data_IF_627506900324
#
_entry.id   IF_627506900324
#
_cell.length_a   1.000
_cell.length_b   1.000
_cell.length_c   1.000
_cell.angle_alpha   90.00
_cell.angle_beta   90.00
_cell.angle_gamma   90.00
#
_symmetry.space_group_name_H-M   'P 1'
#
loop_
_entity.id
_entity.type
_entity.pdbx_description
1 polymer ?
#
# COMPACT_ATOMS: atom_id res chain seq x y z
N UNK A 1 -24.84 51.28 -31.52
CA UNK A 1 -23.47 51.30 -31.60
C UNK A 1 -22.87 50.46 -31.15
N UNK A 2 -22.71 48.81 -31.43
CA UNK A 2 -21.69 48.36 -30.77
C UNK A 2 -20.44 48.86 -30.48
N UNK A 3 -20.06 48.66 -28.98
CA UNK A 3 -18.76 49.08 -28.30
C UNK A 3 -17.59 48.63 -29.23
N UNK A 4 -16.81 48.85 -29.65
CA UNK A 4 -15.50 48.20 -30.35
C UNK A 4 -14.57 48.15 -29.44
N UNK A 5 -14.69 46.37 -28.85
CA UNK A 5 -13.97 46.36 -27.94
C UNK A 5 -12.19 46.32 -28.08
N UNK A 6 -11.43 47.20 -27.42
CA UNK A 6 -9.94 46.96 -27.52
C UNK A 6 -9.16 45.53 -27.73
N UNK A 7 -8.44 45.90 -28.59
CA UNK A 7 -7.42 44.58 -28.69
C UNK A 7 -6.28 44.29 -27.74
N UNK A 8 -6.40 45.56 -26.68
CA UNK A 8 -5.32 45.55 -25.83
C UNK A 8 -5.58 44.69 -24.12
N UNK A 9 -7.06 44.34 -23.79
CA UNK A 9 -7.23 43.61 -22.59
C UNK A 9 -6.71 42.70 -22.77
N UNK A 10 -6.04 42.21 -22.17
CA UNK A 10 -5.92 40.91 -21.67
C UNK A 10 -7.18 40.11 -21.36
N UNK A 11 -7.48 39.45 -22.04
CA UNK A 11 -8.53 38.72 -21.48
C UNK A 11 -8.11 37.95 -20.45
N UNK A 12 -8.67 37.86 -19.82
CA UNK A 12 -8.22 37.15 -18.51
C UNK A 12 -8.96 35.61 -18.20
N UNK A 13 -7.85 35.00 -18.91
CA UNK A 13 -8.31 33.61 -19.61
C UNK A 13 -8.22 32.95 -18.23
N UNK A 14 -9.18 32.20 -18.41
CA UNK A 14 -9.80 31.53 -17.64
C UNK A 14 -8.50 29.86 -16.83
N UNK A 15 -8.12 30.47 -15.73
CA UNK A 15 -6.71 29.97 -15.35
C UNK A 15 -6.81 28.13 -15.50
N UNK A 16 -8.40 27.75 -15.73
CA UNK A 16 -8.55 26.22 -15.99
C UNK A 16 -8.26 26.09 -17.58
N UNK A 17 -8.41 27.19 -18.57
CA UNK A 17 -8.24 26.73 -19.89
C UNK A 17 -6.68 27.11 -20.53
N UNK A 18 -5.80 27.81 -19.80
CA UNK A 18 -4.55 28.26 -19.68
C UNK A 18 -3.67 26.42 -19.55
N UNK A 19 -4.42 25.35 -18.76
CA UNK A 19 -4.29 24.38 -18.27
C UNK A 19 -4.54 23.10 -19.47
N UNK A 20 -5.10 23.73 -20.36
CA UNK A 20 -5.73 22.57 -21.59
C UNK A 20 -4.36 22.38 -22.50
N UNK A 21 -4.49 20.89 -23.15
CA UNK A 21 -3.54 20.75 -23.82
C UNK A 21 -3.34 21.52 -25.43
N UNK A 22 -4.19 21.73 -25.86
CA UNK A 22 -4.01 22.80 -26.68
C UNK A 22 -2.86 24.11 -26.69
N UNK A 23 -3.84 24.75 -25.37
CA UNK A 23 -2.58 25.42 -24.96
C UNK A 23 -1.34 25.09 -24.56
N UNK A 24 -0.93 24.59 -23.71
CA UNK A 24 0.19 23.92 -22.96
C UNK A 24 0.78 23.21 -24.20
N UNK A 25 0.26 23.07 -25.23
CA UNK A 25 1.43 22.18 -26.16
C UNK A 25 1.76 20.48 -26.22
N UNK A 26 1.50 20.12 -24.69
CA UNK A 26 1.58 19.01 -24.08
C UNK A 26 0.51 18.42 -23.38
N UNK A 27 0.41 17.32 -23.66
CA UNK A 27 -0.31 16.14 -22.51
C UNK A 27 0.01 16.49 -21.06
N UNK A 28 -1.34 17.23 -20.18
CA UNK A 28 -0.87 17.33 -19.37
C UNK A 28 -0.36 16.00 -18.07
N UNK A 29 -1.15 14.77 -18.53
CA UNK A 29 -1.46 13.72 -18.31
C UNK A 29 -0.32 12.61 -18.28
N UNK A 30 0.67 13.19 -19.13
CA UNK A 30 1.56 12.22 -20.01
C UNK A 30 2.61 13.11 -19.37
N UNK A 31 2.99 14.72 -19.61
CA UNK A 31 4.67 15.19 -19.94
C UNK A 31 4.66 16.70 -18.78
N UNK A 32 2.67 17.32 -18.78
CA UNK A 32 2.50 18.69 -18.60
C UNK A 32 2.95 19.06 -16.97
N UNK A 33 2.70 18.31 -15.98
CA UNK A 33 3.23 18.66 -14.56
C UNK A 33 4.11 17.22 -14.07
N UNK A 34 5.79 17.98 -13.57
CA UNK A 34 6.41 17.52 -13.02
C UNK A 34 5.46 17.00 -11.39
N UNK A 35 5.60 15.76 -10.69
CA UNK A 35 5.25 16.13 -9.39
C UNK A 35 6.09 16.43 -8.29
N UNK A 36 5.61 16.63 -7.33
CA UNK A 36 6.47 17.39 -6.50
C UNK A 36 7.54 16.49 -5.62
N UNK A 37 9.00 17.01 -5.54
CA UNK A 37 10.18 16.62 -4.80
C UNK A 37 9.19 15.55 -3.57
N UNK A 38 9.86 14.36 -4.08
CA UNK A 38 9.84 13.38 -2.89
C UNK A 38 8.38 13.34 -2.93
N UNK A 39 7.59 12.88 -3.82
CA UNK A 39 6.08 12.58 -4.10
C UNK A 39 6.36 10.93 -4.90
N UNK A 40 5.33 10.54 -3.77
CA UNK A 40 5.01 9.12 -4.28
C UNK A 40 4.09 8.51 -4.43
N UNK A 41 3.44 7.74 -5.47
CA UNK A 41 1.96 7.70 -5.37
C UNK A 41 1.39 6.97 -4.22
N UNK A 42 0.83 6.91 -4.02
CA UNK A 42 0.10 6.50 -2.94
C UNK A 42 -0.37 4.94 -2.34
N UNK A 43 -0.75 4.46 -4.26
CA UNK A 43 -0.79 3.01 -4.37
C UNK A 43 -0.06 2.93 -5.58
N UNK A 44 0.98 1.74 -5.67
CA UNK A 44 1.85 1.35 -6.79
C UNK A 44 0.97 0.20 -7.49
N UNK A 45 0.42 -0.46 -6.77
CA UNK A 45 0.21 -1.69 -7.72
C UNK A 45 -1.59 -2.07 -6.39
N UNK A 46 -2.24 -3.08 -7.42
CA UNK A 46 -3.42 -3.53 -7.77
C UNK A 46 -4.46 -2.56 -7.29
N UNK A 47 -4.75 -1.30 -8.37
CA UNK A 47 -5.46 -0.18 -8.82
C UNK A 47 -7.17 -0.60 -8.89
N UNK A 48 -7.37 -2.12 -8.60
CA UNK A 48 -8.56 -2.61 -8.94
C UNK A 48 -8.76 -3.93 -7.50
N UNK A 49 -10.30 -4.10 -7.52
CA UNK A 49 -10.44 -4.97 -6.69
C UNK A 49 -10.22 -6.73 -7.04
N UNK A 50 -10.15 -6.87 -8.34
CA UNK A 50 -9.66 -7.45 -8.84
C UNK A 50 -7.89 -8.35 -8.54
N UNK A 51 -7.23 -7.27 -9.06
CA UNK A 51 -5.82 -7.35 -8.92
C UNK A 51 -5.47 -7.11 -7.33
N UNK A 52 -5.88 -7.09 -6.77
CA UNK A 52 -6.15 -6.48 -5.31
C UNK A 52 -6.32 -8.04 -4.62
N UNK A 53 -6.95 -8.85 -5.25
CA UNK A 53 -6.97 -10.54 -4.66
C UNK A 53 -6.05 -10.82 -4.81
N UNK A 54 -5.88 -10.97 -6.39
CA UNK A 54 -4.43 -11.60 -7.04
C UNK A 54 -3.37 -11.18 -6.16
N UNK A 55 -3.16 -10.20 -6.14
CA UNK A 55 -1.89 -9.58 -5.16
C UNK A 55 -0.98 -8.96 -5.89
N UNK A 56 0.23 -8.79 -5.32
CA UNK A 56 1.61 -9.20 -5.82
C UNK A 56 2.68 -10.89 -6.22
N UNK A 57 2.70 -11.44 -7.52
CA UNK A 57 3.35 -12.48 -7.32
C UNK A 57 4.63 -12.76 -6.41
N UNK A 58 4.70 -13.62 -6.15
CA UNK A 58 5.54 -14.28 -4.65
C UNK A 58 6.89 -13.87 -4.99
N UNK A 59 7.15 -14.29 -5.83
CA UNK A 59 8.64 -13.69 -6.95
C UNK A 59 9.16 -12.43 -6.42
N UNK A 60 7.91 -11.28 -7.12
CA UNK A 60 8.44 -10.06 -7.15
C UNK A 60 8.78 -9.83 -5.12
N UNK A 61 7.43 -10.21 -4.53
CA UNK A 61 7.59 -9.93 -2.97
C UNK A 61 9.31 -9.96 -2.68
N UNK A 62 9.98 -11.97 -3.12
CA UNK A 62 10.86 -12.00 -2.40
C UNK A 62 11.69 -11.03 -2.83
N UNK A 63 11.62 -10.63 -3.97
CA UNK A 63 13.31 -9.80 -4.32
C UNK A 63 12.96 -8.76 -3.98
N UNK A 64 12.12 -8.04 -3.32
CA UNK A 64 12.36 -6.65 -2.28
C UNK A 64 12.83 -6.85 -1.36
N UNK A 65 12.42 -7.79 -0.54
CA UNK A 65 13.10 -8.25 0.47
C UNK A 65 14.84 -8.51 0.92
N UNK A 66 15.13 -7.75 1.96
CA UNK A 66 16.69 -7.82 2.07
C UNK A 66 16.95 -8.71 3.64
N UNK A 67 17.86 -9.46 3.35
CA UNK A 67 17.97 -10.05 5.13
C UNK A 67 18.45 -9.72 5.35
N UNK A 68 17.95 -9.21 6.89
CA UNK A 68 18.05 -8.94 8.15
C UNK A 68 19.29 -10.04 8.92
N UNK A 69 19.49 -10.86 8.42
CA UNK A 69 20.81 -11.58 8.99
C UNK A 69 21.92 -11.63 8.10
N UNK A 70 23.05 -11.87 8.36
CA UNK A 70 24.05 -12.33 8.09
C UNK A 70 24.32 -13.53 7.38
N UNK A 71 24.58 -13.40 6.21
CA UNK A 71 24.83 -15.20 5.95
C UNK A 71 25.94 -15.96 6.49
N UNK A 72 25.38 -17.13 7.26
CA UNK A 72 26.35 -18.05 7.95
C UNK A 72 27.72 -18.37 7.19
N UNK A 73 28.82 -18.32 7.83
CA UNK A 73 29.77 -18.64 6.87
C UNK A 73 30.13 -20.02 7.40
N UNK A 74 30.56 -21.37 6.61
CA UNK A 74 30.44 -22.34 6.61
C UNK A 74 28.90 -23.35 7.23
N UNK A 75 28.07 -23.11 6.48
CA UNK A 75 26.73 -23.95 6.82
C UNK A 75 26.96 -25.33 7.28
N UNK A 76 26.16 -25.66 8.37
CA UNK A 76 26.81 -26.82 8.62
C UNK A 76 26.05 -27.97 7.43
N UNK A 77 26.78 -28.90 7.24
CA UNK A 77 26.87 -30.10 6.04
C UNK A 77 25.07 -30.86 6.59
N UNK A 78 24.45 -31.26 5.22
CA UNK A 78 22.83 -32.18 5.19
C UNK A 78 23.12 -32.92 6.65
N UNK A 79 23.80 -33.84 6.80
CA UNK A 79 24.77 -35.05 7.56
C UNK A 79 24.00 -34.19 9.13
N UNK A 80 24.95 -32.94 9.61
CA UNK A 80 24.50 -32.85 10.96
C UNK A 80 23.72 -31.44 11.17
N UNK A 81 22.49 -30.91 9.63
CA UNK A 81 21.13 -30.12 10.23
C UNK A 81 20.34 -31.52 10.24
N UNK A 82 20.08 -33.10 9.42
CA UNK A 82 19.51 -33.98 9.47
C UNK A 82 19.74 -34.53 11.00
N UNK A 83 20.56 -34.35 11.61
CA UNK A 83 20.84 -35.08 13.12
C UNK A 83 20.28 -33.87 13.93
N UNK A 84 20.24 -32.30 13.77
CA UNK A 84 19.70 -31.59 15.01
C UNK A 84 18.10 -31.40 14.59
N UNK A 85 17.86 -31.84 13.80
CA UNK A 85 16.02 -31.68 13.31
C UNK A 85 15.95 -33.20 14.16
N UNK A 86 16.45 -34.35 13.91
CA UNK A 86 16.09 -35.43 14.56
C UNK A 86 15.99 -35.31 16.23
N UNK A 87 17.12 -34.41 16.78
CA UNK A 87 17.22 -34.20 18.28
C UNK A 87 16.11 -33.54 18.75
N UNK A 88 15.67 -32.46 17.94
CA UNK A 88 14.44 -31.55 18.24
C UNK A 88 13.12 -32.58 18.77
N UNK A 89 12.67 -33.31 17.25
CA UNK A 89 11.74 -34.54 17.23
C UNK A 89 11.64 -35.51 18.68
N UNK A 90 12.82 -35.82 19.15
CA UNK A 90 12.75 -36.11 20.23
C UNK A 90 12.49 -35.13 21.47
N UNK A 91 12.09 -34.14 22.23
CA UNK A 91 11.29 -33.53 22.94
C UNK A 91 10.31 -34.31 23.29
N UNK A 92 9.71 -34.90 23.95
CA UNK A 92 8.32 -34.84 24.15
C UNK A 92 7.59 -33.61 24.22
N UNK A 93 6.39 -33.89 23.72
CA UNK A 93 5.08 -32.93 23.71
C UNK A 93 4.71 -32.70 24.68
N UNK A 94 5.62 -31.96 25.84
CA UNK A 94 5.26 -30.70 27.28
C UNK A 94 4.44 -29.95 26.36
N UNK A 95 2.70 -30.56 26.67
CA UNK A 95 1.82 -29.43 26.65
C UNK A 95 2.27 -28.33 26.11
N UNK A 96 2.45 -27.63 24.72
CA UNK A 96 2.68 -26.25 24.42
C UNK A 96 1.00 -26.16 24.31
N UNK A 97 0.79 -24.82 25.19
CA UNK A 97 -0.67 -24.85 24.58
C UNK A 97 -1.10 -23.93 23.38
N UNK A 98 -1.97 -25.19 22.33
CA UNK A 98 -1.85 -24.75 21.19
C UNK A 98 -2.90 -23.47 21.30
N UNK A 99 -2.23 -22.21 20.90
CA UNK A 99 -3.05 -21.06 20.67
C UNK A 99 -3.81 -21.48 19.48
N UNK A 100 -5.01 -21.92 19.77
CA UNK A 100 -5.94 -21.77 18.61
C UNK A 100 -6.20 -20.54 17.73
N UNK A 101 -5.64 -20.20 16.71
CA UNK A 101 -5.39 -19.57 15.57
C UNK A 101 -6.81 -19.12 15.23
N UNK A 102 -7.48 -19.83 15.55
CA UNK A 102 -9.34 -19.18 15.38
C UNK A 102 -9.81 -18.60 16.32
N UNK A 103 -10.33 -16.99 16.55
CA UNK A 103 -11.27 -16.62 17.60
C UNK A 103 -12.53 -17.60 17.12
N UNK A 104 -13.15 -17.51 18.14
CA UNK A 104 -14.92 -18.22 18.17
C UNK A 104 -15.25 -17.21 17.57
N UNK A 105 -16.10 -17.53 15.92
CA UNK A 105 -16.87 -16.80 15.56
C UNK A 105 -18.00 -16.65 16.05
N UNK A 106 -18.53 -16.81 17.54
CA UNK A 106 -19.12 -16.33 18.25
C UNK A 106 -18.93 -14.94 19.80
N UNK A 107 -17.62 -15.32 19.45
CA UNK A 107 -17.67 -13.79 20.29
C UNK A 107 -17.03 -12.57 19.17
N UNK A 108 -17.14 -11.87 18.23
CA UNK A 108 -17.29 -10.88 17.49
C UNK A 108 -18.74 -10.62 16.84
N UNK A 109 -19.77 -10.77 17.23
CA UNK A 109 -21.03 -10.17 16.91
C UNK A 109 -21.68 -9.27 17.62
N UNK A 110 -21.19 -9.07 19.12
CA UNK A 110 -22.06 -8.46 19.79
C UNK A 110 -21.34 -6.79 20.04
N UNK A 111 -20.42 -6.88 19.75
CA UNK A 111 -20.12 -5.57 19.61
C UNK A 111 -19.65 -4.75 19.00
N UNK A 112 -21.33 -4.38 18.64
CA UNK A 112 -21.70 -3.18 18.13
C UNK A 112 -21.53 -1.75 17.68
N UNK A 113 -20.07 -1.27 17.55
CA UNK A 113 -20.27 0.19 17.06
C UNK A 113 -20.07 1.29 18.35
N UNK A 114 -19.65 0.93 19.76
CA UNK A 114 -19.46 1.67 20.72
C UNK A 114 -18.96 2.54 20.59
N UNK A 115 -19.60 4.16 20.70
CA UNK A 115 -19.95 5.06 20.48
C UNK A 115 -18.00 5.89 20.33
N UNK A 116 -17.39 6.49 19.51
CA UNK A 116 -16.95 8.28 19.48
C UNK A 116 -17.89 9.43 19.37
N UNK A 117 -19.06 8.84 18.72
CA UNK A 117 -20.67 9.82 18.13
C UNK A 117 -20.93 10.65 19.41
N UNK A 118 -21.13 10.25 20.61
CA UNK A 118 -22.10 10.76 21.71
C UNK A 118 -21.39 11.65 22.33
N UNK A 119 -19.92 11.95 21.92
CA UNK A 119 -19.51 13.52 22.50
C UNK A 119 -19.50 14.38 22.02
N UNK A 120 -20.64 14.67 20.74
CA UNK A 120 -20.37 16.18 19.97
C UNK A 120 -22.16 16.78 19.80
N UNK A 121 -22.58 15.65 20.73
CA UNK A 121 -24.38 16.03 21.14
C UNK A 121 -25.31 17.00 22.08
N UNK A 122 -24.23 17.18 23.43
CA UNK A 122 -24.85 18.12 24.09
C UNK A 122 -24.74 19.03 24.19
N UNK A 123 -25.05 20.07 23.71
CA UNK A 123 -24.97 21.69 24.07
C UNK A 123 -26.71 21.38 25.15
#
# INVERSE_FOLDING_TARGET
MMADSDPAEPETLDQSESLDEDELRVDPLEEGVEPAERWSPAVRQATTPAEAREGEPLENRLAEERPDIQPVPNPPDDETLARAEAARAVVPDEDLPQHRADPDPGEQADEAGGSVAKSLREE
#
